data_IF_308082265916
#
_entry.id   IF_308082265916
#
_cell.length_a   1.000
_cell.length_b   1.000
_cell.length_c   1.000
_cell.angle_alpha   90.00
_cell.angle_beta   90.00
_cell.angle_gamma   90.00
#
_symmetry.space_group_name_H-M   'P 1'
#
loop_
_entity.id
_entity.type
_entity.pdbx_description
1 polymer ?
#
# COMPACT_ATOMS: atom_id res chain seq x y z
N UNK A 1 51.35 -21.57 28.34
CA UNK A 1 49.97 -21.73 28.20
C UNK A 1 49.46 -20.87 27.36
N UNK A 2 49.11 -21.51 26.33
CA UNK A 2 48.56 -20.43 25.43
C UNK A 2 47.09 -20.52 25.51
N UNK A 3 46.18 -19.77 25.53
CA UNK A 3 44.66 -19.87 25.93
C UNK A 3 44.31 -19.69 24.50
N UNK A 4 43.71 -20.79 23.88
CA UNK A 4 42.85 -21.10 22.86
C UNK A 4 41.65 -19.83 22.95
N UNK A 5 41.24 -18.67 21.79
CA UNK A 5 39.80 -17.91 21.94
C UNK A 5 39.10 -19.40 21.28
N UNK A 6 37.95 -18.66 22.21
CA UNK A 6 37.10 -19.67 21.64
C UNK A 6 35.84 -19.76 20.47
N UNK A 7 35.72 -20.84 20.10
CA UNK A 7 35.55 -20.30 18.64
C UNK A 7 34.11 -20.56 18.97
N UNK A 8 33.26 -19.68 18.69
CA UNK A 8 32.00 -19.49 18.47
C UNK A 8 31.25 -20.69 17.65
N UNK A 9 30.05 -21.09 17.89
CA UNK A 9 29.41 -22.10 17.28
C UNK A 9 28.85 -21.25 15.94
N UNK A 10 28.74 -22.24 15.05
CA UNK A 10 27.61 -21.52 13.99
C UNK A 10 26.51 -21.02 13.90
N UNK A 11 25.82 -20.97 15.12
CA UNK A 11 24.54 -20.18 15.52
C UNK A 11 25.27 -19.19 15.91
N UNK A 12 26.09 -19.11 17.00
CA UNK A 12 26.34 -17.55 17.36
C UNK A 12 27.16 -16.50 15.77
N UNK A 13 27.80 -17.14 15.48
CA UNK A 13 28.54 -16.45 14.30
C UNK A 13 27.13 -16.23 13.09
N UNK A 14 25.91 -16.93 12.91
CA UNK A 14 24.96 -16.36 12.18
C UNK A 14 24.23 -15.91 12.99
N UNK A 15 23.82 -15.66 13.75
CA UNK A 15 23.19 -14.68 15.19
C UNK A 15 23.88 -13.87 14.75
N UNK A 16 25.07 -13.39 14.65
CA UNK A 16 25.52 -12.26 14.90
C UNK A 16 25.98 -11.42 13.12
N UNK A 17 26.16 -12.42 11.96
CA UNK A 17 25.80 -12.25 10.95
C UNK A 17 24.35 -11.52 10.82
N UNK A 18 23.18 -12.14 11.22
CA UNK A 18 21.70 -11.06 11.23
C UNK A 18 22.09 -10.09 11.90
N UNK A 19 22.35 -10.22 13.30
CA UNK A 19 22.36 -8.70 14.13
C UNK A 19 23.60 -7.74 13.66
N UNK A 20 24.51 -8.27 12.79
CA UNK A 20 25.39 -6.81 11.67
C UNK A 20 24.85 -6.58 11.18
N UNK A 21 24.13 -6.73 10.22
CA UNK A 21 23.12 -6.78 8.82
C UNK A 21 22.40 -5.87 9.12
N UNK A 22 21.63 -5.94 10.43
CA UNK A 22 20.27 -5.71 10.91
C UNK A 22 20.38 -4.15 12.03
N UNK A 23 21.30 -4.31 12.87
CA UNK A 23 21.89 -3.51 13.54
C UNK A 23 22.46 -1.76 13.16
N UNK A 24 21.32 -1.29 13.29
CA UNK A 24 21.17 0.56 12.87
C UNK A 24 20.57 1.14 11.35
N UNK A 25 20.02 -0.08 10.65
CA UNK A 25 19.73 0.25 9.53
C UNK A 25 18.11 0.05 9.47
N UNK A 26 17.13 -0.62 10.04
CA UNK A 26 15.76 -1.08 10.31
C UNK A 26 15.34 -1.16 11.70
N UNK A 27 14.21 -0.75 12.15
CA UNK A 27 13.07 -1.02 13.41
C UNK A 27 12.40 -2.36 12.76
N UNK A 28 13.28 -3.38 12.67
CA UNK A 28 12.47 -4.55 12.24
C UNK A 28 11.65 -4.83 13.10
N UNK A 29 10.28 -5.63 13.21
CA UNK A 29 9.26 -5.67 14.07
C UNK A 29 9.96 -7.17 14.40
N UNK A 30 10.61 -7.84 14.47
CA UNK A 30 10.77 -9.17 14.29
C UNK A 30 11.24 -9.53 15.89
N UNK A 31 10.00 -9.88 16.55
CA UNK A 31 9.90 -9.87 18.25
C UNK A 31 11.58 -11.44 18.47
N UNK A 32 12.45 -11.20 18.97
CA UNK A 32 13.06 -12.66 18.97
C UNK A 32 12.43 -13.10 20.01
N UNK A 33 11.12 -13.23 20.65
CA UNK A 33 10.50 -14.23 21.36
C UNK A 33 9.47 -14.90 20.16
N UNK A 34 9.41 -15.16 18.88
CA UNK A 34 9.15 -16.21 17.93
C UNK A 34 9.71 -16.59 17.03
N UNK A 35 10.81 -16.86 17.15
CA UNK A 35 11.89 -17.28 16.34
C UNK A 35 11.69 -18.79 17.26
N UNK A 36 11.13 -19.04 18.20
CA UNK A 36 11.47 -20.85 18.80
C UNK A 36 11.26 -21.96 18.00
N UNK A 37 10.11 -21.62 16.75
CA UNK A 37 10.30 -23.08 16.11
C UNK A 37 10.34 -22.84 14.48
N UNK A 38 11.63 -22.20 13.92
CA UNK A 38 11.61 -22.02 12.59
C UNK A 38 13.16 -22.78 12.62
N UNK A 39 13.17 -23.91 13.32
CA UNK A 39 14.19 -24.85 12.82
C UNK A 39 13.69 -26.34 12.17
N UNK A 40 12.67 -26.00 11.58
CA UNK A 40 11.92 -27.21 10.44
C UNK A 40 12.13 -26.02 8.81
N UNK A 41 12.56 -24.80 9.17
CA UNK A 41 12.74 -23.86 7.69
C UNK A 41 13.87 -24.81 6.90
N UNK A 42 13.99 -25.60 6.89
CA UNK A 42 14.87 -26.29 5.59
C UNK A 42 15.18 -25.65 4.23
N UNK A 43 14.88 -24.49 4.44
CA UNK A 43 14.38 -23.44 2.98
C UNK A 43 15.86 -22.83 2.62
N UNK A 44 16.11 -22.93 1.38
CA UNK A 44 17.20 -22.32 0.93
C UNK A 44 17.18 -20.39 1.20
N UNK A 45 16.43 -20.27 2.33
CA UNK A 45 16.26 -18.78 2.08
C UNK A 45 17.20 -17.94 3.12
N UNK A 46 18.07 -17.94 3.37
CA UNK A 46 19.56 -17.50 3.43
C UNK A 46 20.37 -17.48 1.79
N UNK A 47 20.25 -18.23 1.39
CA UNK A 47 20.84 -18.18 -0.14
C UNK A 47 20.16 -17.83 -1.02
N UNK A 48 18.96 -17.23 -0.93
CA UNK A 48 18.07 -16.46 -1.70
C UNK A 48 18.16 -14.91 -1.63
N UNK A 49 18.41 -14.76 -0.42
CA UNK A 49 18.36 -13.13 -0.03
C UNK A 49 19.93 -13.05 -0.38
N UNK A 50 21.00 -13.71 0.02
CA UNK A 50 22.41 -13.45 -0.22
C UNK A 50 22.30 -13.25 -1.78
N UNK A 51 21.90 -13.87 -2.52
CA UNK A 51 21.93 -13.92 -4.37
C UNK A 51 21.09 -12.84 -4.50
N UNK A 52 19.63 -11.83 -4.15
CA UNK A 52 19.03 -11.02 -4.49
C UNK A 52 20.31 -10.39 -4.22
N UNK A 53 20.69 -9.60 -2.89
CA UNK A 53 21.83 -8.70 -2.59
C UNK A 53 23.01 -8.38 -3.63
N UNK A 54 23.52 -9.75 -3.41
CA UNK A 54 24.90 -9.93 -4.38
C UNK A 54 24.60 -10.18 -6.17
N UNK A 55 23.32 -10.45 -6.41
CA UNK A 55 23.31 -10.20 -7.94
C UNK A 55 22.62 -8.78 -8.83
N UNK A 56 22.09 -8.14 -7.54
CA UNK A 56 21.30 -7.09 -7.93
C UNK A 56 22.20 -5.36 -7.76
N UNK A 57 23.05 -6.00 -6.73
CA UNK A 57 23.78 -4.63 -6.00
C UNK A 57 24.29 -3.75 -7.39
N UNK A 58 25.03 -4.43 -8.60
CA UNK A 58 25.38 -3.82 -9.73
C UNK A 58 24.32 -3.23 -10.72
N UNK A 59 23.22 -3.55 -10.91
CA UNK A 59 22.38 -3.02 -10.77
C UNK A 59 21.44 -1.99 -10.46
N UNK A 60 21.17 -1.70 -8.76
CA UNK A 60 20.51 -1.19 -8.09
C UNK A 60 21.62 0.25 -8.46
N UNK A 61 22.95 -0.17 -8.34
CA UNK A 61 24.15 1.19 -8.24
C UNK A 61 23.82 1.65 -9.58
N UNK A 62 23.70 1.19 -10.70
CA UNK A 62 23.91 1.24 -11.83
C UNK A 62 22.64 2.60 -12.49
N UNK A 63 21.42 2.73 -11.60
CA UNK A 63 20.23 3.03 -11.78
C UNK A 63 19.94 4.13 -10.48
N UNK A 64 21.21 4.03 -9.80
CA UNK A 64 21.23 5.75 -8.54
C UNK A 64 20.52 5.26 -7.55
N UNK A 65 19.69 3.80 -7.34
CA UNK A 65 18.99 3.24 -6.16
C UNK A 65 19.84 3.10 -5.58
N UNK A 66 19.42 3.90 -3.48
CA UNK A 66 20.21 3.74 -2.53
C UNK A 66 20.09 2.23 -1.75
N UNK A 67 21.46 2.07 -1.65
CA UNK A 67 21.85 0.72 -0.94
C UNK A 67 20.38 0.34 -0.63
N UNK A 68 20.11 1.22 0.72
CA UNK A 68 19.22 1.06 1.80
C UNK A 68 18.03 0.43 0.71
N UNK A 69 17.45 1.14 -0.04
CA UNK A 69 16.03 0.71 -0.50
C UNK A 69 16.42 -0.23 -1.42
N UNK A 70 17.19 -0.28 -1.92
CA UNK A 70 17.58 -1.93 -2.54
C UNK A 70 17.63 -3.45 -1.78
N UNK A 71 17.96 -2.66 -0.27
CA UNK A 71 18.20 -3.83 0.55
C UNK A 71 16.66 -3.87 0.97
N UNK A 72 16.00 -2.87 1.25
CA UNK A 72 14.84 -3.44 1.58
C UNK A 72 14.00 -4.25 0.23
N UNK A 73 14.22 -3.81 -1.13
CA UNK A 73 13.31 -4.28 -2.01
C UNK A 73 13.93 -6.01 -1.78
N UNK A 74 15.44 -6.03 -1.72
CA UNK A 74 15.81 -7.49 -2.07
C UNK A 74 15.39 -8.48 -0.99
N UNK A 75 15.01 -7.83 0.39
CA UNK A 75 14.03 -8.35 1.26
C UNK A 75 12.84 -8.93 1.25
N UNK A 76 12.13 -7.55 0.69
CA UNK A 76 10.67 -7.84 0.20
C UNK A 76 10.57 -8.88 -1.50
N UNK A 77 11.45 -9.06 -1.73
CA UNK A 77 11.58 -9.85 -2.90
C UNK A 77 11.80 -11.21 -2.85
N UNK A 78 12.63 -11.43 -1.59
CA UNK A 78 12.33 -12.92 -0.91
C UNK A 78 11.21 -13.10 0.06
N UNK A 79 11.01 -12.53 0.99
CA UNK A 79 9.58 -12.41 1.43
C UNK A 79 8.12 -12.94 0.50
N UNK A 80 8.09 -11.88 -0.63
CA UNK A 80 6.99 -12.26 -1.56
C UNK A 80 7.39 -13.28 -2.08
N UNK A 81 8.50 -13.64 -2.92
CA UNK A 81 8.48 -14.46 -3.50
C UNK A 81 8.62 -15.63 -2.72
N UNK A 82 9.26 -16.11 -1.98
CA UNK A 82 9.51 -17.38 -1.00
C UNK A 82 8.24 -17.92 -0.12
N UNK A 83 7.84 -17.23 0.76
CA UNK A 83 7.08 -17.22 1.86
C UNK A 83 5.31 -17.18 1.33
N UNK A 84 4.70 -18.43 2.01
CA UNK A 84 3.10 -18.45 2.05
C UNK A 84 2.47 -17.01 2.53
N UNK A 85 0.76 -16.95 2.30
CA UNK A 85 0.28 -15.63 2.92
C UNK A 85 0.35 -16.09 4.58
N UNK A 86 0.24 -17.66 5.09
CA UNK A 86 0.29 -17.74 6.49
C UNK A 86 1.51 -17.19 7.22
N UNK A 87 2.62 -17.69 6.75
CA UNK A 87 4.39 -17.53 7.12
C UNK A 87 3.92 -16.11 6.95
N UNK A 88 4.03 -14.96 5.88
CA UNK A 88 4.08 -13.70 6.31
C UNK A 88 3.58 -13.09 7.17
N UNK A 89 1.95 -13.71 7.25
CA UNK A 89 0.94 -13.36 8.34
C UNK A 89 1.58 -13.20 9.96
N UNK A 90 2.50 -14.55 10.00
CA UNK A 90 2.53 -15.35 11.08
C UNK A 90 4.08 -13.81 11.12
N UNK A 91 4.82 -13.66 10.60
CA UNK A 91 6.16 -12.84 11.13
C UNK A 91 5.92 -11.30 11.25
N UNK A 92 4.19 -10.56 10.69
CA UNK A 92 4.03 -9.34 10.70
C UNK A 92 2.47 -9.50 12.02
N UNK A 93 2.74 -8.68 12.88
CA UNK A 93 1.51 -8.16 13.93
C UNK A 93 0.24 -7.78 13.20
N UNK A 94 -0.63 -8.62 13.53
CA UNK A 94 -2.52 -8.06 12.47
C UNK A 94 -1.95 -6.32 13.00
N UNK A 95 -3.08 -5.95 11.84
CA UNK A 95 -2.46 -4.36 11.59
C UNK A 95 -3.19 -3.55 12.66
N UNK A 96 -4.42 -3.94 13.91
CA UNK A 96 -5.05 -3.17 15.25
C UNK A 96 -3.72 -3.23 16.06
N UNK A 97 -3.39 -4.81 15.93
CA UNK A 97 -2.07 -4.61 16.93
C UNK A 97 -0.69 -3.89 16.16
N UNK A 98 -0.05 -3.57 15.42
CA UNK A 98 0.38 -2.81 14.68
C UNK A 98 -0.08 -0.87 14.87
N UNK A 99 -1.34 -0.60 14.80
CA UNK A 99 -2.05 0.22 15.22
C UNK A 99 -1.82 0.88 16.25
N UNK A 100 -2.49 -0.02 17.33
CA UNK A 100 -2.13 0.37 18.57
C UNK A 100 -0.78 0.68 19.41
N UNK A 101 0.32 -0.39 18.62
CA UNK A 101 1.70 -0.23 19.17
C UNK A 101 2.42 1.36 18.33
N UNK A 102 1.93 1.69 17.14
CA UNK A 102 1.84 2.81 17.00
C UNK A 102 1.60 4.35 17.33
N UNK A 103 0.26 4.25 17.82
CA UNK A 103 -0.74 5.24 18.40
C UNK A 103 0.19 5.49 19.86
N UNK A 104 0.40 4.28 20.46
CA UNK A 104 1.44 4.50 21.77
C UNK A 104 2.54 4.88 21.72
N UNK A 105 3.40 4.84 20.75
CA UNK A 105 4.76 5.08 20.75
C UNK A 105 4.67 6.49 20.48
N UNK A 106 3.62 7.05 19.25
CA UNK A 106 3.68 8.45 18.19
C UNK A 106 3.30 9.32 19.66
N UNK A 107 2.16 8.95 20.19
CA UNK A 107 1.43 9.60 21.16
C UNK A 107 2.46 9.88 22.69
N UNK A 108 3.03 9.25 23.11
CA UNK A 108 4.16 9.41 24.19
C UNK A 108 5.02 10.35 22.99
N UNK A 109 5.91 9.85 21.99
CA UNK A 109 6.51 10.77 21.27
C UNK A 109 6.08 12.42 21.27
N UNK A 110 5.27 12.40 21.08
CA UNK A 110 4.62 14.01 20.33
C UNK A 110 3.44 13.87 21.40
N UNK A 111 3.58 14.23 22.78
CA UNK A 111 2.38 14.82 23.39
C UNK A 111 1.46 16.41 23.30
N UNK A 112 2.51 16.77 22.48
CA UNK A 112 1.62 18.52 21.82
C UNK A 112 0.65 17.65 21.00
N UNK A 113 0.55 16.56 20.54
CA UNK A 113 -0.64 16.14 19.23
C UNK A 113 -1.37 14.43 19.99
N UNK A 114 -1.74 14.47 21.87
CA UNK A 114 -2.14 13.84 22.29
C UNK A 114 -3.90 13.97 21.54
N UNK A 115 -4.40 15.38 21.27
CA UNK A 115 -5.80 15.37 20.89
C UNK A 115 -5.76 14.38 19.76
N UNK A 116 -4.69 14.39 18.45
CA UNK A 116 -4.86 13.58 17.27
C UNK A 116 -4.27 12.28 17.66
N UNK A 117 -3.72 11.81 18.71
CA UNK A 117 -3.09 10.02 18.93
C UNK A 117 -3.37 9.55 19.44
N UNK A 118 -5.10 9.79 19.90
CA UNK A 118 -5.94 8.35 20.39
C UNK A 118 -6.46 6.97 19.66
N UNK A 119 -6.17 6.53 20.60
CA UNK A 119 -7.11 5.23 19.89
C UNK A 119 -8.22 5.40 19.36
N UNK A 120 -8.75 5.29 18.50
CA UNK A 120 -9.85 4.84 18.15
C UNK A 120 -10.31 4.00 16.50
N UNK A 121 -10.88 2.89 17.19
CA UNK A 121 -11.74 1.86 16.01
C UNK A 121 -12.63 1.96 15.97
N UNK A 122 -13.44 2.15 14.66
CA UNK A 122 -14.32 1.68 13.99
C UNK A 122 -14.89 0.49 13.60
N UNK A 123 -16.12 -0.40 13.98
CA UNK A 123 -16.15 -1.44 13.45
C UNK A 123 -16.88 -0.94 12.45
N UNK A 124 -16.90 -1.87 11.17
CA UNK A 124 -17.58 -1.86 10.16
C UNK A 124 -18.93 -2.63 9.85
N UNK A 125 -20.08 -2.76 9.40
CA UNK A 125 -21.14 -4.06 9.33
C UNK A 125 -21.25 -5.03 8.59
N UNK A 126 -19.86 -4.91 7.62
CA UNK A 126 -19.19 -5.58 6.40
C UNK A 126 -18.34 -6.85 6.37
N UNK A 127 -18.65 -7.71 7.87
CA UNK A 127 -17.73 -8.77 7.92
C UNK A 127 -16.44 -8.37 8.64
N UNK A 128 -16.14 -8.26 9.62
CA UNK A 128 -14.58 -8.02 10.37
C UNK A 128 -13.86 -7.07 10.18
N UNK A 129 -14.51 -5.93 9.14
CA UNK A 129 -13.36 -4.84 8.91
C UNK A 129 -13.58 -3.95 10.12
N UNK A 130 -12.48 -2.58 10.16
CA UNK A 130 -12.73 -1.35 10.74
C UNK A 130 -11.97 -0.43 10.21
N UNK A 131 -12.43 0.81 10.43
CA UNK A 131 -11.61 1.98 10.57
C UNK A 131 -10.95 2.34 11.14
N UNK A 132 -9.64 2.75 11.36
CA UNK A 132 -8.71 3.05 12.13
C UNK A 132 -8.27 4.24 12.58
N UNK A 133 -8.62 5.03 12.83
CA UNK A 133 -8.24 6.50 13.06
C UNK A 133 -7.35 7.30 13.35
N UNK A 134 -6.79 7.90 12.43
CA UNK A 134 -5.72 8.97 12.97
C UNK A 134 -5.90 10.51 12.75
N UNK A 135 -5.61 11.38 13.77
CA UNK A 135 -6.14 12.60 14.01
C UNK A 135 -7.78 12.59 14.73
N UNK A 136 -7.83 13.90 14.93
CA UNK A 136 -8.99 14.27 15.77
C UNK A 136 -10.19 14.41 14.53
N UNK A 137 -10.89 13.02 14.20
CA UNK A 137 -12.15 13.11 13.64
C UNK A 137 -13.41 14.28 13.81
N UNK A 138 -13.76 14.17 15.44
CA UNK A 138 -14.48 15.87 15.76
C UNK A 138 -14.46 16.79 15.10
N UNK A 139 -12.94 16.95 15.07
CA UNK A 139 -12.81 18.67 14.59
C UNK A 139 -12.24 18.29 13.00
N UNK A 140 -11.94 17.19 12.53
CA UNK A 140 -11.77 17.29 11.10
C UNK A 140 -12.03 17.88 10.12
N UNK A 141 -12.18 19.02 9.16
CA UNK A 141 -12.93 19.30 8.24
C UNK A 141 -12.33 18.71 6.70
N UNK A 142 -11.29 18.32 7.22
CA UNK A 142 -10.49 17.36 5.44
C UNK A 142 -10.17 15.79 6.30
N UNK A 143 -10.69 14.87 4.77
CA UNK A 143 -11.00 13.21 5.44
C UNK A 143 -9.60 12.64 4.39
N UNK A 144 -9.38 11.48 4.64
CA UNK A 144 -8.54 11.11 3.79
C UNK A 144 -8.90 9.11 4.08
N UNK A 145 -9.30 8.58 3.71
CA UNK A 145 -9.69 6.89 2.86
C UNK A 145 -8.36 6.17 2.66
N UNK A 146 -7.71 5.93 3.60
CA UNK A 146 -6.59 4.93 3.16
C UNK A 146 -6.86 4.01 2.97
N UNK A 147 -6.17 2.95 2.09
CA UNK A 147 -6.26 1.91 1.68
C UNK A 147 -4.69 0.93 1.90
N UNK A 148 -4.52 0.35 2.60
CA UNK A 148 -2.93 -0.17 2.38
C UNK A 148 -2.30 -1.26 1.65
N UNK A 149 -0.88 -1.71 1.14
CA UNK A 149 -0.85 -2.20 0.39
C UNK A 149 -0.39 -3.63 1.16
N UNK A 150 0.46 -4.09 0.56
CA UNK A 150 0.43 -5.55 0.92
C UNK A 150 0.10 -6.79 0.10
N UNK A 151 -0.22 -6.91 -0.63
CA UNK A 151 -0.62 -8.16 -2.19
C UNK A 151 -2.24 -8.28 -1.66
N UNK A 152 -3.22 -7.69 -0.33
CA UNK A 152 -4.15 -8.36 0.01
C UNK A 152 -3.83 -9.20 0.99
N UNK A 153 -2.71 -9.17 1.59
CA UNK A 153 -1.98 -10.74 2.17
C UNK A 153 -1.18 -10.45 3.80
N UNK A 154 -0.36 -9.26 2.83
CA UNK A 154 0.22 -9.02 4.38
C UNK A 154 -0.78 -7.50 5.31
N UNK A 155 -0.83 -7.91 6.80
CA UNK A 155 -1.10 -6.78 7.18
C UNK A 155 -0.55 -5.46 7.15
N UNK A 156 -1.21 -4.43 7.73
CA UNK A 156 -0.85 -3.06 7.93
C UNK A 156 0.51 -2.95 8.56
N UNK A 157 1.78 -2.28 7.91
CA UNK A 157 2.94 -2.11 8.26
C UNK A 157 2.91 -0.76 9.04
N UNK A 158 3.87 -0.53 10.10
CA UNK A 158 4.46 0.98 10.76
C UNK A 158 4.30 1.94 10.07
N UNK A 159 4.76 2.06 8.96
CA UNK A 159 5.25 2.73 7.76
C UNK A 159 4.21 3.24 6.75
N UNK A 160 3.37 2.60 6.63
CA UNK A 160 2.39 3.14 5.85
C UNK A 160 1.29 4.40 7.47
N UNK A 161 1.29 3.75 9.10
CA UNK A 161 0.45 4.75 9.80
C UNK A 161 1.53 6.12 9.59
N UNK A 162 2.84 5.79 9.81
CA UNK A 162 3.77 7.02 9.78
C UNK A 162 3.80 7.98 8.32
N UNK A 163 3.79 6.90 7.41
CA UNK A 163 3.25 8.19 6.03
C UNK A 163 1.79 8.82 5.94
N UNK A 164 0.48 8.05 6.44
CA UNK A 164 -0.46 8.67 6.82
C UNK A 164 -0.56 9.92 7.47
N UNK A 165 0.45 10.21 8.87
CA UNK A 165 0.45 10.71 10.02
C UNK A 165 1.77 11.86 9.19
N UNK A 166 2.45 11.62 8.59
CA UNK A 166 3.39 12.91 8.18
C UNK A 166 2.87 13.47 6.57
N UNK A 167 2.31 12.88 5.85
CA UNK A 167 1.18 13.52 4.62
C UNK A 167 0.28 14.11 4.75
N UNK A 168 -0.66 13.80 5.72
CA UNK A 168 -2.01 14.23 6.06
C UNK A 168 -2.41 15.18 7.54
N UNK A 169 -2.18 14.47 8.32
CA UNK A 169 -2.56 14.56 9.62
C UNK A 169 -1.90 15.77 10.36
N UNK A 170 -0.33 15.74 10.03
CA UNK A 170 0.89 15.69 11.18
C UNK A 170 1.57 17.15 9.53
N UNK A 171 1.51 16.97 8.40
CA UNK A 171 2.15 17.68 7.46
C UNK A 171 1.39 17.82 6.10
N UNK A 172 1.42 18.93 5.17
CA UNK A 172 0.82 18.56 4.13
C UNK A 172 -0.48 19.33 4.55
N UNK A 173 -1.79 19.04 4.26
CA UNK A 173 -2.92 19.63 4.14
C UNK A 173 -3.09 19.90 6.04
N UNK A 174 -3.01 18.59 7.09
CA UNK A 174 -2.78 18.99 8.12
C UNK A 174 -2.05 20.47 9.02
N UNK A 175 -1.34 21.02 7.91
CA UNK A 175 -0.55 22.42 8.26
C UNK A 175 -1.74 23.55 8.24
N UNK A 176 -2.65 23.17 7.39
CA UNK A 176 -3.56 24.24 6.94
C UNK A 176 -5.20 23.99 7.58
N UNK A 177 -5.28 22.81 7.87
CA UNK A 177 -6.83 22.01 8.55
C UNK A 177 -6.82 20.81 9.39
N UNK A 178 -8.16 21.23 10.06
CA UNK A 178 -7.59 19.63 10.84
C UNK A 178 -8.09 18.50 10.27
N UNK A 179 -7.14 17.88 9.75
CA UNK A 179 -7.44 16.24 8.69
C UNK A 179 -7.39 15.18 9.89
N UNK A 180 -8.78 14.33 9.10
CA UNK A 180 -8.64 12.79 9.51
C UNK A 180 -8.67 11.85 8.89
N UNK A 181 -7.91 10.77 9.19
CA UNK A 181 -7.09 9.63 8.08
C UNK A 181 -8.06 8.49 8.70
N UNK A 182 -9.06 7.81 8.05
CA UNK A 182 -9.69 6.95 8.15
C UNK A 182 -8.69 5.64 7.25
N UNK A 183 -8.22 4.66 8.34
CA UNK A 183 -7.28 3.67 7.59
C UNK A 183 -8.14 2.48 7.52
N UNK A 184 -8.58 1.93 6.74
CA UNK A 184 -9.44 0.63 6.64
C UNK A 184 -8.68 -0.63 6.54
N UNK A 185 -8.78 -1.39 8.37
CA UNK A 185 -8.83 -2.48 8.25
C UNK A 185 -9.27 -3.39 7.16
N UNK A 186 -9.04 -3.97 6.45
CA UNK A 186 -9.72 -5.13 5.51
C UNK A 186 -9.25 -6.63 5.69
N UNK A 187 -10.15 -7.65 5.31
CA UNK A 187 -9.74 -9.29 5.43
C UNK A 187 -8.26 -9.61 4.40
N UNK A 188 -8.09 -10.38 5.28
CA UNK A 188 -6.86 -10.02 4.13
C UNK A 188 -6.73 -11.59 3.57
N UNK A 189 -6.50 -12.40 3.05
CA UNK A 189 -6.01 -13.76 2.46
C UNK A 189 -5.02 -14.61 2.98
N UNK A 190 -5.03 -15.43 3.58
CA UNK A 190 -6.24 -16.30 2.94
C UNK A 190 -8.08 -16.64 3.62
N UNK A 191 -7.66 -15.30 5.03
CA UNK A 191 -9.30 -15.69 5.63
C UNK A 191 -10.44 -15.17 4.99
N UNK A 192 -10.42 -14.59 4.03
CA UNK A 192 -11.16 -13.79 3.06
C UNK A 192 -10.35 -13.39 1.67
N UNK A 193 -11.31 -13.57 0.61
CA UNK A 193 -10.80 -13.81 -0.93
C UNK A 193 -11.80 -12.51 -1.47
N UNK A 194 -11.45 -12.06 -2.58
CA UNK A 194 -12.30 -11.03 -3.42
C UNK A 194 -13.19 -11.64 -3.95
N UNK A 195 -14.59 -10.81 -3.35
CA UNK A 195 -14.92 -9.51 -3.45
C UNK A 195 -14.86 -8.76 -2.35
N UNK A 196 -14.39 -9.65 -0.91
CA UNK A 196 -14.77 -9.06 0.72
C UNK A 196 -14.07 -7.75 0.61
N UNK A 197 -12.82 -7.72 0.07
CA UNK A 197 -12.48 -6.10 0.24
C UNK A 197 -13.09 -5.33 -0.34
N UNK A 198 -13.27 -5.32 -1.31
CA UNK A 198 -14.11 -4.12 -2.16
C UNK A 198 -15.32 -3.79 -1.37
N UNK A 199 -15.64 -5.02 -0.61
CA UNK A 199 -17.41 -4.64 -0.30
C UNK A 199 -17.11 -3.54 1.27
N UNK A 200 -16.03 -3.62 2.09
CA UNK A 200 -15.60 -3.61 3.15
C UNK A 200 -15.25 -2.40 2.97
N UNK A 201 -14.09 -1.81 1.84
CA UNK A 201 -13.89 -0.69 0.90
C UNK A 201 -15.29 -0.22 0.77
N UNK A 202 -16.36 0.14 0.04
CA UNK A 202 -17.60 0.33 0.13
C UNK A 202 -18.31 0.57 1.04
N UNK A 203 -18.50 -0.30 1.90
CA UNK A 203 -18.86 -0.13 3.60
C UNK A 203 -18.10 1.07 4.16
N UNK A 204 -17.38 1.07 3.80
CA UNK A 204 -16.33 2.22 4.98
C UNK A 204 -16.60 3.66 4.05
N UNK A 205 -16.27 3.53 2.99
CA UNK A 205 -16.87 5.13 2.36
C UNK A 205 -18.38 5.30 2.31
N UNK A 206 -18.93 4.51 2.36
CA UNK A 206 -20.51 4.90 2.56
C UNK A 206 -20.74 4.91 3.91
N UNK A 207 -20.25 4.56 5.24
CA UNK A 207 -20.14 4.75 6.49
C UNK A 207 -19.68 6.29 6.50
N UNK A 208 -18.77 6.93 6.11
CA UNK A 208 -18.18 8.39 5.77
C UNK A 208 -19.21 8.89 5.63
N UNK A 209 -19.34 8.74 4.39
CA UNK A 209 -20.65 9.87 3.75
C UNK A 209 -22.26 9.58 4.53
N UNK A 210 -22.53 8.54 5.09
CA UNK A 210 -23.40 8.89 5.91
C UNK A 210 -23.15 9.35 7.41
N UNK A 211 -22.04 9.29 7.64
CA UNK A 211 -21.72 10.36 8.80
C UNK A 211 -22.15 11.67 8.74
N UNK A 212 -21.87 12.36 7.33
CA UNK A 212 -22.35 13.61 7.11
C UNK A 212 -20.55 14.50 6.63
N UNK A 213 -19.69 13.29 6.28
CA UNK A 213 -18.81 13.72 5.22
C UNK A 213 -18.79 14.48 4.13
N UNK A 214 -18.61 15.54 3.32
CA UNK A 214 -19.23 16.20 2.13
C UNK A 214 -18.17 15.37 1.29
N UNK A 215 -18.39 14.82 0.43
CA UNK A 215 -17.46 14.34 -0.80
C UNK A 215 -16.08 15.15 -1.02
N UNK A 216 -16.51 15.94 -1.25
CA UNK A 216 -15.34 17.66 -1.58
C UNK A 216 -14.38 17.89 -0.78
N UNK A 217 -14.32 16.74 0.61
CA UNK A 217 -13.66 17.34 1.39
C UNK A 217 -12.84 16.03 1.93
N UNK A 218 -13.17 14.99 1.17
CA UNK A 218 -12.68 14.16 1.36
C UNK A 218 -11.71 13.06 0.04
N UNK A 219 -10.68 12.68 0.08
CA UNK A 219 -10.04 12.09 -0.66
C UNK A 219 -9.47 10.70 -0.26
N UNK A 220 -9.61 9.63 -1.53
CA UNK A 220 -9.24 7.85 -1.18
C UNK A 220 -8.14 7.90 -1.74
N UNK A 221 -7.66 6.69 -1.17
CA UNK A 221 -6.75 5.96 -2.05
C UNK A 221 -5.67 5.24 -1.43
N UNK A 222 -4.45 4.93 -1.64
CA UNK A 222 -3.63 3.64 -1.37
C UNK A 222 -2.46 3.12 -2.55
N UNK A 223 -1.45 1.97 -1.54
CA UNK A 223 -0.21 1.97 -2.23
C UNK A 223 -0.68 0.28 -2.96
N UNK A 224 -0.11 -0.11 -3.97
CA UNK A 224 -0.32 -1.04 -4.38
C UNK A 224 -1.40 -2.36 -4.33
N UNK A 225 -1.53 -3.29 -3.57
CA UNK A 225 -2.83 -3.76 -3.49
C UNK A 225 -3.93 -2.56 -3.04
N UNK A 226 -3.90 -2.01 -2.16
CA UNK A 226 -4.61 -0.88 -1.50
C UNK A 226 -5.14 0.59 -2.72
N UNK A 227 -4.00 0.78 -3.71
CA UNK A 227 -3.89 1.24 -5.32
C UNK A 227 -4.98 0.62 -6.07
N UNK A 228 -5.26 -0.72 -5.92
CA UNK A 228 -5.97 -1.27 -6.82
C UNK A 228 -7.41 -1.48 -6.06
N UNK A 229 -6.90 -1.14 -4.88
CA UNK A 229 -8.75 -1.56 -4.23
C UNK A 229 -9.18 0.22 -4.55
N UNK A 230 -8.56 1.54 -3.72
CA UNK A 230 -8.98 2.52 -4.44
C UNK A 230 -9.48 2.45 -6.21
N UNK A 231 -8.83 2.25 -7.18
CA UNK A 231 -9.23 1.74 -8.32
C UNK A 231 -10.58 1.21 -8.39
N UNK A 232 -10.71 0.05 -7.94
CA UNK A 232 -11.47 -0.63 -7.59
C UNK A 232 -13.02 -0.51 -7.22
N UNK A 233 -12.67 0.50 -6.29
CA UNK A 233 -14.02 1.71 -5.36
C UNK A 233 -14.51 2.34 -6.62
N UNK A 234 -13.56 3.16 -7.26
CA UNK A 234 -13.67 4.08 -8.42
C UNK A 234 -14.73 3.59 -9.67
N UNK A 235 -13.96 2.37 -9.95
CA UNK A 235 -14.69 1.59 -11.40
C UNK A 235 -16.12 1.29 -10.74
N UNK A 236 -16.77 0.84 -9.20
CA UNK A 236 -17.87 0.53 -9.02
C UNK A 236 -19.01 1.45 -8.26
N UNK A 237 -17.99 2.62 -8.57
CA UNK A 237 -18.79 3.81 -8.09
C UNK A 237 -19.49 4.20 -9.94
N UNK A 238 -18.73 4.13 -10.91
CA UNK A 238 -19.04 4.44 -11.67
C UNK A 238 -19.66 3.63 -12.21
N UNK A 239 -19.50 2.07 -12.48
CA UNK A 239 -20.59 0.57 -13.05
C UNK A 239 -20.06 0.17 -12.02
N UNK A 240 -21.47 -0.54 -11.31
CA UNK A 240 -21.51 -0.73 -10.11
C UNK A 240 -21.93 -2.46 -10.45
N UNK A 241 -20.77 -3.78 -9.80
CA UNK A 241 -20.91 -5.03 -9.65
C UNK A 241 -22.25 -5.30 -9.60
N UNK A 242 -22.10 -6.64 -9.79
CA UNK A 242 -23.55 -7.85 -9.69
C UNK A 242 -22.95 -8.32 -8.23
N UNK A 243 -21.52 -8.60 -7.57
CA UNK A 243 -20.80 -9.57 -6.37
C UNK A 243 -21.58 -8.86 -5.78
N UNK A 244 -22.52 -8.74 -5.00
CA UNK A 244 -23.21 -8.80 -4.22
C UNK A 244 -23.31 -7.58 -3.24
N UNK A 245 -22.35 -6.49 -3.98
CA UNK A 245 -22.11 -5.28 -3.42
C UNK A 245 -22.98 -4.34 -3.66
N UNK A 246 -23.36 -3.53 -2.34
CA UNK A 246 -24.37 -2.65 -2.46
C UNK A 246 -23.56 -1.58 -3.90
N UNK A 247 -24.41 -0.61 -4.54
CA UNK A 247 -24.03 0.32 -5.61
C UNK A 247 -24.08 1.57 -4.47
N UNK A 248 -23.10 2.19 -4.66
CA UNK A 248 -23.02 3.12 -3.74
C UNK A 248 -22.83 5.06 -5.00
N UNK A 249 -23.65 5.48 -4.64
CA UNK A 249 -23.92 7.13 -5.46
C UNK A 249 -23.47 7.85 -4.83
N UNK A 250 -23.00 8.71 -4.89
CA UNK A 250 -22.09 10.08 -5.06
C UNK A 250 -22.99 11.62 -5.07
N UNK A 251 -23.02 11.84 -4.30
CA UNK A 251 -24.51 13.39 -4.60
C UNK A 251 -22.98 14.29 -5.51
N UNK A 252 -21.92 14.14 -4.55
CA UNK A 252 -20.33 15.28 -5.11
C UNK A 252 -19.64 14.44 -5.32
N UNK A 253 -18.64 15.05 -6.94
CA UNK A 253 -17.42 14.39 -6.89
C UNK A 253 -16.07 14.58 -5.26
N UNK A 254 -15.28 13.01 -5.06
CA UNK A 254 -14.52 13.16 -4.43
C UNK A 254 -14.07 14.22 -4.50
N UNK A 255 -12.74 15.17 -3.57
CA UNK A 255 -11.99 15.86 -3.93
C UNK A 255 -10.95 15.09 -4.60
N UNK A 256 -10.75 14.19 -4.50
CA UNK A 256 -9.21 13.69 -5.07
C UNK A 256 -9.43 12.03 -5.23
N UNK A 257 -8.69 11.30 -5.91
CA UNK A 257 -7.80 9.97 -5.41
C UNK A 257 -6.84 9.61 -5.79
N UNK A 258 -5.61 9.19 -5.07
CA UNK A 258 -4.67 8.69 -5.32
C UNK A 258 -4.36 7.27 -5.14
N UNK A 259 -3.64 6.83 -6.15
CA UNK A 259 -2.98 5.80 -6.54
C UNK A 259 -1.14 5.33 -6.53
N UNK A 260 -0.62 4.77 -5.52
CA UNK A 260 0.79 4.83 -5.47
C UNK A 260 0.95 3.37 -5.83
N UNK A 261 1.39 3.24 -6.59
CA UNK A 261 2.22 1.80 -7.59
C UNK A 261 1.01 0.75 -7.74
N UNK A 262 0.39 1.13 -8.54
CA UNK A 262 -1.15 0.10 -7.79
C UNK A 262 -0.78 -0.96 -8.94
N UNK A 263 -1.27 -1.96 -8.57
CA UNK A 263 -1.54 -3.45 -8.67
C UNK A 263 -2.97 -2.95 -9.74
N UNK A 264 -2.43 -2.81 -11.02
CA UNK A 264 -4.01 -2.87 -11.80
C UNK A 264 -4.35 -4.28 -13.01
N UNK A 265 -3.51 -4.73 -12.67
CA UNK A 265 -3.67 -6.17 -13.85
C UNK A 265 -2.89 -7.52 -13.28
N UNK A 266 -3.65 -8.27 -13.54
CA UNK A 266 -2.80 -9.52 -13.25
C UNK A 266 -1.89 -10.31 -14.12
N UNK A 267 -1.89 -9.49 -15.48
CA UNK A 267 -0.39 -9.61 -16.45
C UNK A 267 0.43 -9.48 -15.99
N UNK A 268 1.63 -9.55 -15.86
CA UNK A 268 3.08 -9.97 -15.90
C UNK A 268 4.36 -9.62 -17.28
N UNK A 269 3.35 -9.07 -18.25
CA UNK A 269 3.92 -9.20 -19.50
C UNK A 269 4.60 -7.57 -20.20
N UNK A 270 4.51 -6.62 -19.51
CA UNK A 270 4.82 -5.36 -19.83
C UNK A 270 6.30 -5.62 -19.84
N UNK A 271 7.06 -4.86 -20.30
CA UNK A 271 8.65 -4.79 -20.50
C UNK A 271 9.37 -4.31 -18.90
N UNK A 272 8.71 -3.49 -18.59
CA UNK A 272 9.37 -3.31 -16.89
C UNK A 272 9.36 -4.49 -15.83
N UNK A 273 8.55 -5.47 -16.07
CA UNK A 273 8.72 -6.84 -15.21
C UNK A 273 10.14 -7.38 -15.89
N UNK A 274 10.59 -6.96 -16.74
CA UNK A 274 11.82 -7.68 -17.35
C UNK A 274 13.03 -6.92 -17.39
N UNK A 275 13.05 -5.56 -17.52
CA UNK A 275 13.56 -4.44 -17.50
C UNK A 275 14.27 -4.20 -15.99
N UNK A 276 13.02 -4.85 -14.87
CA UNK A 276 13.10 -4.19 -13.74
C UNK A 276 13.26 -5.23 -12.58
N UNK A 277 13.50 -6.30 -13.18
CA UNK A 277 13.26 -7.67 -12.25
C UNK A 277 14.67 -7.89 -11.19
N UNK A 278 15.51 -7.30 -11.58
CA UNK A 278 16.54 -7.17 -10.46
C UNK A 278 17.01 -6.18 -9.07
N UNK A 279 16.45 -5.14 -9.35
CA UNK A 279 16.20 -3.95 -8.42
C UNK A 279 14.69 -4.02 -7.71
N UNK A 280 13.49 -4.05 -8.63
CA UNK A 280 12.52 -4.50 -7.76
C UNK A 280 12.24 -5.14 -6.76
N UNK A 281 10.94 -5.37 -5.98
CA UNK A 281 10.55 -6.06 -5.39
C UNK A 281 9.85 -7.00 -5.71
N UNK A 282 9.02 -6.73 -6.74
CA UNK A 282 8.18 -7.26 -8.22
C UNK A 282 8.66 -8.21 -8.61
N UNK A 283 7.78 -9.29 -8.75
CA UNK A 283 7.95 -10.38 -10.31
C UNK A 283 7.20 -10.99 -10.59
N UNK A 284 7.03 -11.60 -11.82
CA UNK A 284 6.35 -11.95 -12.21
C UNK A 284 5.94 -13.49 -11.67
N UNK A 285 6.50 -13.94 -11.21
CA UNK A 285 6.25 -15.01 -10.01
C UNK A 285 5.83 -15.02 -8.77
N UNK A 286 5.76 -13.62 -8.31
CA UNK A 286 4.96 -13.37 -7.10
C UNK A 286 3.87 -13.18 -7.26
N UNK A 287 2.89 -12.28 -8.18
CA UNK A 287 2.29 -11.71 -9.14
C UNK A 287 1.52 -12.84 -9.25
N UNK A 288 1.70 -13.84 -10.12
CA UNK A 288 1.21 -15.02 -10.12
C UNK A 288 0.57 -15.93 -9.13
N UNK A 289 1.59 -16.06 -8.32
CA UNK A 289 0.85 -16.06 -6.80
C UNK A 289 0.31 -15.36 -6.19
N UNK A 290 -0.11 -14.27 -6.18
CA UNK A 290 -0.97 -13.43 -5.53
C UNK A 290 -2.35 -13.09 -5.96
N UNK A 291 -2.21 -13.20 -7.63
CA UNK A 291 -3.63 -12.97 -8.45
C UNK A 291 -4.23 -14.23 -7.80
N UNK A 292 -3.33 -15.52 -7.29
CA UNK A 292 -3.61 -16.97 -7.03
C UNK A 292 -4.41 -17.46 -6.45
N UNK A 293 -3.90 -16.16 -4.96
CA UNK A 293 -4.22 -16.69 -3.66
C UNK A 293 -5.29 -15.29 -3.67
N UNK A 294 -5.38 -14.37 -4.09
CA UNK A 294 -6.69 -13.07 -4.42
C UNK A 294 -7.82 -13.53 -4.80
N UNK A 295 -7.66 -14.52 -5.86
CA UNK A 295 -8.68 -14.64 -7.04
C UNK A 295 -9.18 -16.19 -6.26
N UNK A 296 -10.92 -16.34 -6.39
CA UNK A 296 -11.04 -17.68 -5.89
C UNK A 296 -10.86 -18.66 -6.76
N UNK A 297 -10.25 -19.92 -6.88
CA UNK A 297 -10.57 -20.57 -7.73
C UNK A 297 -11.43 -21.14 -8.89
N UNK A 298 -12.78 -21.11 -8.61
CA UNK A 298 -13.97 -20.55 -8.81
C UNK A 298 -14.84 -19.21 -9.38
N UNK A 299 -13.57 -17.91 -9.12
CA UNK A 299 -13.94 -16.55 -9.34
C UNK A 299 -13.92 -16.91 -11.22
N UNK A 300 -14.97 -16.84 -11.85
CA UNK A 300 -15.04 -17.18 -12.70
C UNK A 300 -14.35 -16.86 -14.14
N UNK A 301 -14.60 -17.79 -15.04
CA UNK A 301 -14.26 -17.82 -15.91
C UNK A 301 -14.89 -18.79 -17.09
N UNK A 302 -16.10 -18.36 -17.25
CA UNK A 302 -17.11 -19.42 -17.92
C UNK A 302 -18.05 -18.49 -19.02
N UNK A 303 -17.91 -16.99 -18.69
CA UNK A 303 -18.85 -16.21 -19.82
C UNK A 303 -18.89 -14.80 -19.64
N UNK A 304 -19.41 -14.36 -20.08
CA UNK A 304 -18.93 -12.45 -20.70
C UNK A 304 -19.01 -11.83 -19.24
N UNK A 305 -20.13 -12.05 -18.34
CA UNK A 305 -20.46 -11.74 -17.14
C UNK A 305 -18.97 -11.69 -16.03
N UNK A 306 -18.16 -12.83 -16.33
CA UNK A 306 -17.13 -13.44 -16.00
C UNK A 306 -15.71 -12.27 -16.09
N UNK A 307 -15.84 -11.66 -17.24
CA UNK A 307 -14.98 -11.05 -17.58
C UNK A 307 -15.18 -9.56 -17.26
N UNK A 308 -16.02 -9.15 -16.89
CA UNK A 308 -16.52 -7.74 -16.03
C UNK A 308 -16.36 -7.82 -14.40
N UNK A 309 -16.49 -9.10 -13.67
CA UNK A 309 -16.21 -8.95 -12.84
C UNK A 309 -14.58 -9.23 -12.07
N UNK A 310 -13.72 -10.58 -13.12
CA UNK A 310 -12.41 -10.27 -13.01
C UNK A 310 -11.66 -8.77 -13.14
N UNK A 311 -12.43 -8.18 -14.31
CA UNK A 311 -12.32 -6.49 -14.32
C UNK A 311 -12.63 -5.82 -12.70
N UNK A 312 -13.09 -6.10 -11.64
CA UNK A 312 -13.68 -5.80 -10.83
C UNK A 312 -12.74 -5.64 -9.77
N UNK A 313 -11.74 -7.09 -9.93
CA UNK A 313 -10.61 -7.37 -8.99
C UNK A 313 -9.20 -6.69 -9.59
N UNK A 314 -9.16 -6.81 -11.04
CA UNK A 314 -8.36 -5.98 -11.95
C UNK A 314 -8.65 -5.32 -13.02
N UNK A 315 -8.28 -3.87 -12.17
CA UNK A 315 -9.54 -2.66 -13.40
C UNK A 315 -8.60 -2.52 -14.69
N UNK A 316 -7.68 -3.30 -14.96
CA UNK A 316 -7.07 -3.22 -16.34
C UNK A 316 -6.95 -4.89 -17.30
N UNK A 317 -7.79 -5.68 -16.73
CA UNK A 317 -8.25 -6.81 -17.09
C UNK A 317 -9.33 -7.02 -18.01
N UNK A 318 -10.09 -6.35 -18.10
CA UNK A 318 -11.21 -6.52 -18.82
C UNK A 318 -11.23 -4.69 -19.74
N UNK A 319 -12.88 -4.73 -20.07
CA UNK A 319 -12.91 -3.47 -21.25
C UNK A 319 -12.59 -2.16 -20.50
N UNK A 320 -11.57 -1.26 -20.56
CA UNK A 320 -11.27 -0.31 -20.34
C UNK A 320 -12.05 1.34 -20.33
N UNK A 321 -13.04 1.16 -21.05
CA UNK A 321 -13.91 2.10 -21.47
C UNK A 321 -14.56 2.72 -19.60
N UNK A 322 -14.94 2.16 -18.90
CA UNK A 322 -15.43 1.95 -18.10
C UNK A 322 -14.25 3.46 -17.25
N UNK A 323 -12.78 3.71 -17.35
CA UNK A 323 -12.34 5.01 -17.19
C UNK A 323 -12.54 6.08 -17.82
N UNK A 324 -13.26 6.32 -18.66
CA UNK A 324 -13.64 7.46 -19.36
C UNK A 324 -14.78 7.88 -18.06
N UNK A 325 -15.69 7.51 -17.21
CA UNK A 325 -16.26 8.03 -16.28
C UNK A 325 -15.56 8.16 -15.19
N UNK A 326 -14.32 8.28 -14.86
CA UNK A 326 -13.68 8.24 -13.77
C UNK A 326 -13.47 9.90 -13.19
N UNK A 327 -14.24 10.95 -13.90
CA UNK A 327 -14.46 12.53 -13.59
C UNK A 327 -15.46 12.46 -13.08
N UNK A 328 -16.58 11.51 -12.82
CA UNK A 328 -17.81 11.62 -12.78
C UNK A 328 -18.03 11.41 -11.38
N UNK A 329 -16.77 10.43 -10.83
CA UNK A 329 -16.81 9.87 -9.13
C UNK A 329 -15.78 10.83 -8.72
N UNK A 330 -14.70 11.81 -8.97
CA UNK A 330 -13.73 11.98 -8.32
C UNK A 330 -13.24 13.34 -9.27
N UNK A 331 -12.86 14.52 -8.39
CA UNK A 331 -12.21 15.58 -9.41
C UNK A 331 -10.98 15.50 -9.43
N UNK A 332 -10.20 14.81 -8.93
CA UNK A 332 -8.66 14.63 -9.15
C UNK A 332 -8.20 13.27 -9.34
N UNK A 333 -7.17 12.93 -9.76
CA UNK A 333 -6.35 11.75 -9.94
C UNK A 333 -4.99 12.11 -9.99
N UNK A 334 -4.34 11.38 -9.11
CA UNK A 334 -3.14 11.02 -8.34
C UNK A 334 -2.46 10.17 -8.85
N UNK A 335 -1.69 9.77 -9.76
CA UNK A 335 -1.01 8.06 -9.73
C UNK A 335 0.29 8.47 -9.68
N UNK A 336 0.91 7.69 -8.36
CA UNK A 336 2.80 7.77 -8.39
C UNK A 336 3.79 6.65 -8.64
N UNK A 337 4.77 6.38 -8.92
CA UNK A 337 5.42 4.91 -8.73
C UNK A 337 6.95 5.82 -9.32
N UNK A 338 7.39 4.81 -9.37
CA UNK A 338 9.30 4.27 -9.58
C UNK A 338 9.53 3.94 -11.12
N UNK A 339 10.01 4.95 -11.49
CA UNK A 339 10.43 4.48 -13.08
C UNK A 339 11.29 2.92 -12.99
N UNK A 340 11.89 2.53 -11.92
CA UNK A 340 12.82 0.98 -11.49
C UNK A 340 11.34 0.18 -10.63
N UNK A 341 10.27 -0.08 -11.01
CA UNK A 341 9.50 -1.04 -10.53
C UNK A 341 8.74 -1.63 -11.61
N UNK A 342 7.85 -2.84 -11.06
CA UNK A 342 7.82 -3.57 -12.40
C UNK A 342 6.31 -3.22 -13.17
N UNK A 343 5.15 -2.48 -12.69
CA UNK A 343 4.36 -1.96 -12.69
C UNK A 343 4.15 -0.36 -13.60
N UNK A 344 5.34 -0.31 -13.69
CA UNK A 344 5.65 1.14 -14.48
C UNK A 344 5.18 1.25 -15.73
N UNK A 345 5.21 0.08 -16.56
CA UNK A 345 4.91 0.80 -17.77
C UNK A 345 2.76 0.77 -17.98
N UNK A 346 2.37 -0.49 -16.96
CA UNK A 346 1.10 -0.88 -16.48
C UNK A 346 0.06 0.81 -15.87
N UNK A 347 0.97 1.16 -14.94
CA UNK A 347 0.51 2.45 -14.67
C UNK A 347 0.48 3.56 -15.71
N UNK A 348 2.16 3.51 -16.62
CA UNK A 348 1.63 4.53 -17.73
C UNK A 348 0.24 4.30 -18.73
N UNK A 349 0.42 2.90 -19.08
CA UNK A 349 -0.70 2.48 -19.98
C UNK A 349 -2.18 2.82 -19.48
N UNK A 350 -2.26 2.70 -18.08
CA UNK A 350 -3.44 3.36 -17.25
C UNK A 350 -3.44 4.59 -17.25
N UNK A 351 -2.44 5.38 -17.15
CA UNK A 351 -2.60 6.83 -17.44
C UNK A 351 -3.03 7.29 -18.46
N UNK A 352 -2.04 6.87 -19.77
CA UNK A 352 -2.65 7.29 -20.66
C UNK A 352 -3.92 7.04 -21.17
N UNK A 353 -4.52 5.96 -20.69
CA UNK A 353 -6.26 5.47 -21.13
C UNK A 353 -6.81 6.93 -20.40
N UNK A 354 -7.07 6.81 -19.46
CA UNK A 354 -7.73 7.67 -18.15
C UNK A 354 -7.54 9.33 -19.23
N UNK A 355 -6.29 9.84 -19.33
CA UNK A 355 -6.11 10.97 -20.24
C UNK A 355 -6.77 11.30 -21.13
N UNK A 356 -6.82 10.12 -22.29
CA UNK A 356 -7.78 10.26 -23.43
C UNK A 356 -9.26 10.81 -23.17
N UNK A 357 -9.81 9.95 -22.43
CA UNK A 357 -11.44 10.17 -21.97
C UNK A 357 -11.66 11.20 -21.13
N UNK A 358 -10.91 11.79 -20.31
CA UNK A 358 -11.72 12.76 -19.10
C UNK A 358 -10.77 13.81 -19.12
N UNK A 359 -11.43 14.99 -20.21
CA UNK A 359 -11.09 16.29 -20.02
C UNK A 359 -11.22 17.20 -19.05
N UNK A 360 -11.87 16.87 -18.08
CA UNK A 360 -12.23 17.31 -17.02
C UNK A 360 -11.64 16.96 -15.52
N UNK A 361 -10.87 15.63 -15.47
CA UNK A 361 -10.54 15.33 -14.48
C UNK A 361 -8.87 16.04 -14.30
N UNK A 362 -8.65 16.40 -13.24
CA UNK A 362 -7.01 17.05 -12.89
C UNK A 362 -6.65 15.46 -12.82
N UNK A 363 -5.57 15.06 -14.40
CA UNK A 363 -5.26 13.81 -13.81
C UNK A 363 -3.72 14.41 -13.56
N UNK A 364 -2.70 14.14 -12.95
CA UNK A 364 -1.15 14.06 -12.68
C UNK A 364 -0.57 12.69 -11.75
N UNK A 365 0.54 12.43 -13.37
CA UNK A 365 1.38 11.11 -13.19
C UNK A 365 2.35 11.31 -12.88
N UNK A 366 3.71 11.20 -12.12
CA UNK A 366 4.60 11.26 -11.35
C UNK A 366 5.49 9.74 -11.20
N UNK A 367 6.25 9.56 -12.10
CA UNK A 367 6.83 8.42 -12.19
C UNK A 367 8.64 8.83 -11.88
N UNK A 368 9.57 8.52 -10.42
CA UNK A 368 10.52 9.19 -10.08
C UNK A 368 11.29 8.85 -10.60
N UNK A 369 12.71 9.23 -10.70
CA UNK A 369 13.83 7.82 -11.91
C UNK A 369 14.49 7.34 -10.59
N UNK A 370 14.63 7.54 -9.18
CA UNK A 370 15.02 6.36 -8.46
C UNK A 370 14.28 5.69 -7.54
N UNK A 371 13.10 5.27 -8.16
CA UNK A 371 12.33 4.98 -7.27
C UNK A 371 11.97 3.61 -7.72
N UNK A 372 11.82 2.55 -6.91
CA UNK A 372 11.22 1.13 -7.25
C UNK A 372 9.77 1.08 -6.80
N UNK A 373 9.30 -0.05 -6.11
CA UNK A 373 7.98 -0.20 -5.64
C UNK A 373 7.47 0.15 -4.16
N UNK A 374 6.49 1.36 -4.09
CA UNK A 374 6.08 1.42 -2.88
C UNK A 374 7.01 2.38 -2.16
N UNK A 375 8.18 3.20 -2.61
CA UNK A 375 9.16 4.18 -2.17
C UNK A 375 8.35 4.90 -1.00
N UNK A 376 7.25 5.76 -1.10
CA UNK A 376 6.42 5.97 -0.11
C UNK A 376 6.40 5.42 1.09
N UNK A 377 6.18 4.06 1.32
CA UNK A 377 6.12 3.38 2.31
C UNK A 377 7.29 3.04 2.75
N UNK A 378 8.26 3.35 2.29
CA UNK A 378 10.05 3.19 2.50
C UNK A 378 10.31 4.39 3.64
N UNK A 379 10.18 5.45 2.83
CA UNK A 379 10.00 6.85 3.60
C UNK A 379 9.03 6.72 5.23
N UNK A 380 8.29 6.36 5.41
CA UNK A 380 7.48 5.75 6.62
C UNK A 380 7.77 4.60 7.63
N UNK A 381 8.82 4.15 7.07
CA UNK A 381 8.93 2.38 7.61
C UNK A 381 10.63 2.89 8.18
N UNK A 382 11.24 3.98 7.44
CA UNK A 382 12.21 4.44 7.96
C UNK A 382 12.39 5.88 8.84
N UNK A 383 10.96 6.25 8.96
CA UNK A 383 10.24 7.65 9.55
C UNK A 383 11.05 9.01 8.92
N UNK A 384 11.25 8.70 7.64
CA UNK A 384 11.87 10.10 7.29
C UNK A 384 11.11 10.77 6.04
N UNK A 385 10.87 12.04 5.94
CA UNK A 385 10.20 12.75 5.16
C UNK A 385 11.06 12.64 3.74
N UNK A 386 10.60 11.89 2.56
CA UNK A 386 11.24 12.48 1.32
C UNK A 386 10.62 12.73 0.49
N UNK A 387 11.02 12.66 -0.88
CA UNK A 387 10.46 13.13 -1.93
C UNK A 387 9.27 13.02 -2.55
N UNK A 388 9.29 11.42 -1.80
CA UNK A 388 7.73 10.78 -2.12
C UNK A 388 6.34 11.24 -1.66
N UNK A 389 7.37 11.95 -0.15
CA UNK A 389 6.05 12.15 1.00
C UNK A 389 5.85 13.28 0.70
N UNK A 390 6.57 14.29 0.43
CA UNK A 390 6.87 15.88 -0.36
C UNK A 390 5.67 15.77 -1.32
N UNK A 391 5.66 14.99 -2.39
CA UNK A 391 5.22 15.03 -3.36
C UNK A 391 3.91 14.64 -3.17
N UNK A 392 3.42 13.92 -2.21
CA UNK A 392 2.04 13.26 -1.98
C UNK A 392 1.31 14.23 -0.85
N UNK A 393 2.18 15.06 -0.38
CA UNK A 393 2.02 16.80 1.02
C UNK A 393 1.10 17.51 -0.24
N UNK A 394 2.31 18.24 -1.21
CA UNK A 394 1.88 18.81 -2.64
C UNK A 394 0.18 18.65 -3.27
N UNK A 395 0.46 17.55 -3.46
CA UNK A 395 -1.05 17.25 -3.94
C UNK A 395 -1.90 16.80 -3.22
N UNK A 396 -2.06 16.78 -1.77
CA UNK A 396 -3.10 16.33 -0.85
C UNK A 396 -3.66 17.91 -0.63
N UNK A 397 -2.33 18.80 -0.60
CA UNK A 397 -2.71 20.84 -0.33
C UNK A 397 -3.68 21.62 -1.47
N UNK A 398 -3.06 20.53 -2.27
CA UNK A 398 -3.89 21.12 -3.59
C UNK A 398 -5.72 20.38 -3.60
N UNK A 399 -5.71 18.98 -3.39
CA UNK A 399 -6.95 18.87 -3.27
C UNK A 399 -8.08 19.07 -1.57
N UNK A 400 -7.04 19.05 -0.64
CA UNK A 400 -8.08 19.46 0.83
C UNK A 400 -7.76 20.74 0.99
N UNK A 401 -7.15 21.69 0.51
CA UNK A 401 -6.42 22.93 1.09
C UNK A 401 -7.89 23.82 1.11
N UNK A 402 -7.32 25.17 1.78
CA UNK A 402 -8.82 25.97 1.59
C UNK A 402 -8.57 26.90 0.65
N UNK A 403 -8.92 26.62 -0.19
CA UNK A 403 -9.43 27.10 -1.89
C UNK A 403 -7.61 27.84 -2.26
N UNK A 404 -8.04 27.73 -3.48
CA UNK A 404 -6.96 28.49 -4.26
C UNK A 404 -5.97 29.59 -3.88
N UNK A 405 -5.11 29.43 -3.72
CA UNK A 405 -4.23 30.85 -3.88
C UNK A 405 -4.11 31.45 -4.80
N UNK A 406 -5.19 32.03 -5.12
CA UNK A 406 -4.87 33.00 -6.50
C UNK A 406 -4.07 33.77 -6.20
N UNK A 407 -2.86 33.80 -6.90
CA UNK A 407 -1.23 34.87 -7.81
C UNK A 407 -2.15 35.71 -7.82
#
# INVERSE_FOLDING_TARGET
MTASRPQLSLWERRDLVLRLLFRGTFDFPVSCKRLAPLTTLQTPAPLQLIWNLAYGMPFAAARGVSVRFFAFCAYYRFALGCMRARELQFLVPPSIVTYEKWMAKKSKSHPEHADKLKKNIEMLPANDGSIMWIGNRQKATKFVLFFHGGGYVVPLLPGHLEWCWESYVHGGPGEHAEVAVAVLQYTLVPEARYPTQLRQAIAALNQLIQSGIDPRNLIIGGDSAGGNLACSVIRHICHPCHLEIPALRLERRLAGVFLVSPWLTSKTTAPSFKENNYVDMITAKCMSRATSELLHPRFPVRSKSDESDLAMAMPMDGDMAWADDISTATASLYITGGQQEAYRDDIRSFSEHVSCGNNDLDLLLELSEHEAHDFILLEGQTRRVGDATIRMRNWAVAQLGTGRISV
#
